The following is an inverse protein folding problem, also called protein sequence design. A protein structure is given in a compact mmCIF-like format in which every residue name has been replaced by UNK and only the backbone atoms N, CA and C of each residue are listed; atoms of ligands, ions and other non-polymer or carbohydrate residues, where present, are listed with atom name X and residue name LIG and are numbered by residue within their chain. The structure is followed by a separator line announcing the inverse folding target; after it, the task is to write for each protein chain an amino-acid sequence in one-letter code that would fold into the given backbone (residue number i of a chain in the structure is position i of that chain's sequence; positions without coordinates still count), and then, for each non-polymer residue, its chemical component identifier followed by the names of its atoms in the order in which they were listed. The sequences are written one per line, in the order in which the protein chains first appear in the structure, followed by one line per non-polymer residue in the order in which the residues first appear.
data_IF_716888745975
#
_entry.id   IF_716888745975
#
_cell.length_a   1.000
_cell.length_b   1.000
_cell.length_c   1.000
_cell.angle_alpha   90.00
_cell.angle_beta   90.00
_cell.angle_gamma   90.00
#
_symmetry.space_group_name_H-M   'P 1'
#
loop_
_entity.id
_entity.type
_entity.pdbx_description
1 polymer ?
#
# COMPACT_ATOMS: atom_id res chain seq x y z
N UNK A 1 19.11 27.89 71.69
CA UNK A 1 17.76 26.91 72.19
C UNK A 1 18.18 26.02 71.75
N UNK A 2 19.29 25.00 72.49
CA UNK A 2 19.18 23.45 71.88
C UNK A 2 18.16 22.92 72.30
N UNK A 3 17.68 22.16 71.60
CA UNK A 3 16.33 20.93 72.08
C UNK A 3 17.64 19.87 72.04
N UNK A 4 17.10 19.18 73.28
CA UNK A 4 17.84 18.00 74.07
C UNK A 4 17.73 16.87 72.86
N UNK A 5 18.78 15.96 73.01
CA UNK A 5 18.69 14.36 72.29
C UNK A 5 17.43 14.09 72.02
N UNK A 6 17.16 14.17 73.85
CA UNK A 6 15.86 13.26 73.92
C UNK A 6 14.82 13.68 73.03
N UNK A 7 14.13 15.29 73.04
CA UNK A 7 13.08 15.74 72.32
C UNK A 7 13.24 14.75 70.60
N UNK A 8 14.40 14.82 70.29
CA UNK A 8 14.64 14.78 68.90
C UNK A 8 14.59 13.38 68.31
N UNK A 9 15.07 12.51 69.49
CA UNK A 9 14.31 10.73 69.09
C UNK A 9 13.23 10.71 69.40
N UNK A 10 12.06 11.37 70.27
CA UNK A 10 10.53 11.23 70.28
C UNK A 10 10.09 11.83 68.81
N UNK A 11 10.51 12.90 68.70
CA UNK A 11 9.97 13.10 67.21
C UNK A 11 10.15 12.21 66.20
N UNK A 12 11.42 11.58 66.26
CA UNK A 12 12.34 10.66 65.29
C UNK A 12 11.15 9.58 65.43
N UNK A 13 10.44 8.92 66.84
CA UNK A 13 9.59 7.70 66.62
C UNK A 13 8.37 7.95 66.63
N UNK A 14 7.55 8.96 66.47
CA UNK A 14 6.42 9.27 65.86
C UNK A 14 6.37 9.47 64.64
N UNK A 15 7.28 10.32 63.91
CA UNK A 15 7.12 10.19 62.37
C UNK A 15 7.08 8.85 62.03
N UNK A 16 8.42 7.93 62.67
CA UNK A 16 8.54 6.64 62.39
C UNK A 16 6.78 6.15 62.48
N UNK A 17 6.30 6.15 63.81
CA UNK A 17 4.93 5.63 63.99
C UNK A 17 4.38 6.06 62.93
N UNK A 18 4.07 7.19 62.57
CA UNK A 18 3.27 8.00 61.73
C UNK A 18 3.35 7.35 60.38
N UNK A 19 4.50 7.14 59.99
CA UNK A 19 5.02 6.31 58.49
C UNK A 19 4.83 5.01 58.08
N UNK A 20 4.96 4.41 59.66
CA UNK A 20 4.07 2.82 59.34
C UNK A 20 2.23 2.83 59.33
N UNK A 21 1.88 3.59 60.28
CA UNK A 21 0.39 3.85 59.97
C UNK A 21 -0.40 4.16 58.57
N UNK A 22 0.42 4.99 58.16
CA UNK A 22 0.05 5.46 56.72
C UNK A 22 0.64 4.30 55.71
N UNK A 23 1.61 3.70 55.79
CA UNK A 23 2.37 2.92 54.97
C UNK A 23 0.77 1.69 54.85
N UNK A 24 0.80 1.46 56.21
CA UNK A 24 -0.53 0.35 56.19
C UNK A 24 -1.77 0.24 55.47
N UNK A 25 -2.14 1.69 55.73
CA UNK A 25 -3.33 2.01 55.16
C UNK A 25 -2.98 2.02 53.38
N UNK A 26 -2.15 2.43 53.24
CA UNK A 26 -2.04 2.28 51.40
C UNK A 26 -2.12 1.11 51.26
N UNK A 27 -1.11 0.37 51.49
CA UNK A 27 -1.07 -1.44 51.41
C UNK A 27 -2.56 -1.85 51.97
N UNK A 28 -3.21 -1.65 52.85
CA UNK A 28 -4.59 -2.36 52.67
C UNK A 28 -5.34 -1.97 52.12
N UNK A 29 -5.85 -0.65 51.16
CA UNK A 29 -6.53 0.25 49.46
C UNK A 29 -5.72 -0.70 48.98
N UNK A 30 -4.58 -0.71 48.46
CA UNK A 30 -4.06 -1.47 46.97
C UNK A 30 -4.62 -2.82 47.17
N UNK A 31 -4.62 -3.84 48.07
CA UNK A 31 -5.04 -5.18 48.18
C UNK A 31 -6.61 -4.96 48.44
N UNK A 32 -7.26 -3.96 48.60
CA UNK A 32 -9.06 -4.18 48.38
C UNK A 32 -9.44 -3.29 47.36
N UNK A 33 -8.44 -2.96 46.46
CA UNK A 33 -8.50 -2.64 45.13
C UNK A 33 -8.96 -3.58 44.49
N UNK A 34 -8.02 -5.01 44.90
CA UNK A 34 -7.25 -6.08 43.45
C UNK A 34 -8.32 -7.08 43.83
N UNK A 35 -9.70 -7.27 44.70
CA UNK A 35 -10.48 -8.16 45.26
C UNK A 35 -11.64 -7.52 44.49
N UNK A 36 -12.30 -6.13 44.44
CA UNK A 36 -13.68 -6.10 44.27
C UNK A 36 -14.53 -6.41 42.75
N UNK A 37 -13.65 -6.80 41.56
CA UNK A 37 -13.79 -7.12 40.66
C UNK A 37 -13.86 -8.73 40.02
N UNK A 38 -13.32 -9.40 41.35
CA UNK A 38 -13.10 -11.24 41.50
C UNK A 38 -14.45 -11.56 40.54
N UNK A 39 -14.98 -12.02 39.31
CA UNK A 39 -15.89 -12.40 38.47
C UNK A 39 -16.15 -13.73 38.70
N UNK A 40 -16.62 -14.27 39.52
CA UNK A 40 -17.42 -15.79 39.82
C UNK A 40 -17.13 -16.55 38.55
N UNK A 41 -16.45 -17.29 38.25
CA UNK A 41 -16.51 -18.01 36.86
C UNK A 41 -16.79 -19.19 37.34
N UNK A 42 -17.38 -20.10 36.49
CA UNK A 42 -17.87 -21.31 36.44
C UNK A 42 -17.42 -22.11 35.05
N UNK A 43 -16.96 -23.15 35.05
CA UNK A 43 -16.33 -23.81 34.21
C UNK A 43 -17.94 -24.99 33.63
N UNK A 44 -18.21 -24.99 32.30
CA UNK A 44 -19.09 -25.29 32.10
C UNK A 44 -19.01 -26.48 30.57
N UNK A 45 -19.06 -28.01 30.75
CA UNK A 45 -18.94 -28.63 30.01
C UNK A 45 -19.90 -28.89 29.17
N UNK A 46 -20.49 -28.71 28.16
CA UNK A 46 -21.62 -29.70 27.48
C UNK A 46 -21.40 -30.91 26.57
N UNK A 47 -22.21 -31.86 26.00
CA UNK A 47 -22.02 -32.31 25.46
C UNK A 47 -23.45 -33.01 24.88
N UNK A 48 -23.38 -32.26 23.42
CA UNK A 48 -24.78 -32.54 22.44
C UNK A 48 -24.44 -33.03 21.20
N UNK A 49 -25.16 -34.33 21.16
CA UNK A 49 -25.20 -35.33 20.23
C UNK A 49 -23.62 -35.50 19.87
N UNK A 50 -22.81 -35.80 19.21
CA UNK A 50 -21.19 -35.54 18.64
C UNK A 50 -20.32 -34.79 18.79
N UNK A 51 -20.67 -33.68 19.73
CA UNK A 51 -19.95 -32.47 20.04
C UNK A 51 -20.00 -32.04 21.35
N UNK A 52 -19.00 -31.65 21.67
CA UNK A 52 -18.17 -31.36 23.63
C UNK A 52 -18.11 -30.37 23.15
N UNK A 53 -18.97 -29.39 24.27
CA UNK A 53 -18.42 -27.71 24.41
C UNK A 53 -18.06 -27.52 25.93
N UNK A 54 -16.53 -26.67 25.96
CA UNK A 54 -15.84 -26.01 27.01
C UNK A 54 -16.28 -24.55 26.72
N UNK A 55 -16.61 -24.48 28.04
CA UNK A 55 -16.97 -22.53 28.23
C UNK A 55 -16.74 -22.53 29.60
N UNK A 56 -16.00 -21.25 29.70
CA UNK A 56 -16.60 -20.32 31.24
C UNK A 56 -18.07 -19.43 31.37
N UNK A 57 -18.30 -19.48 32.12
CA UNK A 57 -19.78 -18.63 32.28
C UNK A 57 -19.16 -17.29 33.52
N UNK A 58 -19.45 -16.48 33.40
CA UNK A 58 -19.51 -15.36 34.60
C UNK A 58 -20.78 -15.42 35.08
N UNK A 59 -20.86 -14.99 36.40
CA UNK A 59 -22.08 -14.34 37.13
C UNK A 59 -21.58 -12.79 36.77
N UNK A 60 -22.43 -12.07 36.54
CA UNK A 60 -22.03 -10.69 35.88
C UNK A 60 -22.49 -9.73 37.68
N UNK A 61 -21.55 -9.45 38.27
CA UNK A 61 -22.04 -8.30 39.42
C UNK A 61 -23.21 -7.30 39.06
N UNK A 62 -23.53 -6.55 37.90
CA UNK A 62 -24.52 -5.85 37.22
C UNK A 62 -25.10 -6.47 35.80
N UNK A 63 -26.04 -6.36 35.42
CA UNK A 63 -26.57 -6.29 33.92
C UNK A 63 -26.23 -5.92 33.14
N UNK A 64 -25.23 -6.07 32.14
CA UNK A 64 -24.97 -5.04 30.67
C UNK A 64 -25.97 -5.51 30.18
N UNK A 65 -26.15 -3.91 29.75
CA UNK A 65 -27.09 -3.16 28.75
C UNK A 65 -26.77 -3.93 27.42
N UNK A 66 -27.87 -4.60 26.58
CA UNK A 66 -27.31 -5.36 25.73
C UNK A 66 -27.48 -4.71 24.43
N UNK A 67 -26.47 -4.87 23.71
CA UNK A 67 -26.29 -4.05 22.10
C UNK A 67 -27.08 -4.78 20.97
N UNK A 68 -27.81 -4.24 20.02
CA UNK A 68 -28.85 -4.24 18.94
C UNK A 68 -27.84 -5.39 17.95
N UNK A 69 -26.68 -5.03 17.89
CA UNK A 69 -25.85 -4.90 16.55
C UNK A 69 -25.08 -5.75 16.69
N UNK A 70 -25.19 -6.99 18.53
CA UNK A 70 -24.17 -7.70 18.42
C UNK A 70 -24.87 -9.24 19.26
N UNK A 71 -24.23 -9.89 18.69
CA UNK A 71 -24.73 -11.26 18.86
C UNK A 71 -23.79 -12.08 20.54
N UNK A 72 -24.58 -12.25 21.32
CA UNK A 72 -23.86 -12.63 22.24
C UNK A 72 -24.27 -14.51 22.31
N UNK A 73 -23.57 -14.49 23.47
CA UNK A 73 -23.55 -16.23 24.04
C UNK A 73 -23.70 -16.23 25.37
N UNK A 74 -24.23 -17.10 25.68
CA UNK A 74 -25.42 -17.53 26.71
C UNK A 74 -25.59 -18.84 26.95
N UNK A 75 -25.77 -19.25 28.11
CA UNK A 75 -25.94 -20.35 28.96
C UNK A 75 -27.26 -20.33 29.91
N UNK A 76 -28.21 -21.01 29.17
CA UNK A 76 -29.18 -21.62 29.91
C UNK A 76 -29.70 -22.88 30.05
N UNK A 77 -30.21 -23.64 31.14
CA UNK A 77 -31.23 -24.83 31.08
C UNK A 77 -30.16 -25.72 30.81
N UNK A 78 -28.75 -26.17 30.83
CA UNK A 78 -27.75 -27.20 30.08
C UNK A 78 -27.58 -26.75 28.33
N UNK A 79 -27.89 -25.56 27.87
CA UNK A 79 -27.64 -25.27 26.88
C UNK A 79 -26.95 -24.13 26.67
N UNK A 80 -25.96 -24.02 25.41
CA UNK A 80 -25.49 -22.73 25.40
C UNK A 80 -26.14 -22.12 24.03
N UNK A 81 -26.75 -21.35 24.19
CA UNK A 81 -27.38 -20.25 23.36
C UNK A 81 -26.57 -18.98 22.45
N UNK A 82 -27.28 -18.72 21.58
CA UNK A 82 -26.78 -17.84 20.62
C UNK A 82 -28.08 -17.08 20.41
N UNK A 83 -27.72 -15.49 20.65
CA UNK A 83 -28.88 -14.32 20.33
C UNK A 83 -28.29 -13.43 19.84
N UNK A 84 -28.64 -12.42 19.01
CA UNK A 84 -28.61 -10.98 18.70
C UNK A 84 -29.82 -9.94 19.30
N UNK A 85 -28.55 -9.04 20.09
CA UNK A 85 -29.70 -7.85 20.95
C UNK A 85 -29.78 -8.39 22.32
N UNK A 86 -30.05 -8.94 22.63
CA UNK A 86 -30.28 -9.49 23.59
C UNK A 86 -29.63 -10.88 24.28
N UNK A 87 -30.12 -11.48 25.79
CA UNK A 87 -29.87 -12.64 26.45
C UNK A 87 -30.51 -13.03 27.16
N UNK A 88 -30.99 -14.21 27.90
CA UNK A 88 -31.37 -14.18 29.28
C UNK A 88 -31.07 -15.20 30.20
N UNK A 89 -29.91 -15.77 30.01
CA UNK A 89 -29.20 -16.23 31.01
C UNK A 89 -28.07 -15.68 30.90
N UNK A 90 -27.22 -16.64 31.55
CA UNK A 90 -25.77 -16.56 32.02
C UNK A 90 -24.40 -16.10 31.11
N UNK A 91 -23.92 -14.65 30.90
CA UNK A 91 -22.83 -14.64 29.56
C UNK A 91 -21.64 -15.68 29.90
N UNK A 92 -21.32 -16.04 28.72
CA UNK A 92 -20.25 -16.85 28.66
C UNK A 92 -18.75 -15.89 28.62
N UNK A 93 -18.21 -16.18 29.50
CA UNK A 93 -16.89 -15.65 29.64
C UNK A 93 -15.69 -16.09 29.52
N UNK A 94 -14.35 -15.68 28.94
CA UNK A 94 -13.35 -17.11 28.95
C UNK A 94 -13.09 -17.12 27.38
N UNK A 95 -12.37 -18.32 28.12
CA UNK A 95 -11.95 -19.59 26.94
C UNK A 95 -12.96 -20.32 26.42
N UNK A 96 -13.33 -20.49 25.03
CA UNK A 96 -14.19 -21.20 24.65
C UNK A 96 -13.66 -22.28 23.76
N UNK A 97 -13.81 -23.61 23.69
CA UNK A 97 -13.43 -24.65 22.85
C UNK A 97 -14.39 -25.55 22.66
N UNK A 98 -14.73 -25.86 21.37
CA UNK A 98 -15.30 -27.13 20.76
C UNK A 98 -15.09 -27.91 20.09
N UNK A 99 -15.33 -29.35 20.44
CA UNK A 99 -14.52 -30.85 20.01
C UNK A 99 -15.82 -31.44 19.53
N UNK A 100 -15.21 -32.41 18.76
CA UNK A 100 -15.64 -33.32 18.18
C UNK A 100 -16.08 -34.62 19.07
N UNK A 101 -16.80 -35.85 18.99
CA UNK A 101 -16.71 -37.12 19.60
C UNK A 101 -15.23 -37.85 19.49
N UNK A 102 -14.78 -37.43 18.68
CA UNK A 102 -13.02 -38.41 18.56
C UNK A 102 -12.24 -37.33 19.51
N UNK A 103 -13.11 -36.00 19.82
CA UNK A 103 -11.89 -35.24 20.99
C UNK A 103 -11.07 -34.08 20.18
N UNK A 104 -11.40 -34.00 18.88
CA UNK A 104 -10.68 -33.49 17.94
C UNK A 104 -11.44 -31.97 18.17
N UNK A 105 -10.73 -30.82 17.96
CA UNK A 105 -10.72 -29.23 18.55
C UNK A 105 -11.83 -28.77 17.23
N UNK A 106 -12.81 -28.32 17.03
CA UNK A 106 -12.92 -27.69 15.83
C UNK A 106 -13.07 -26.29 15.88
N UNK A 107 -13.11 -25.55 17.12
CA UNK A 107 -13.19 -24.15 17.29
C UNK A 107 -12.75 -23.59 18.39
N UNK A 108 -12.06 -22.75 18.33
CA UNK A 108 -11.60 -21.61 19.83
C UNK A 108 -11.65 -20.45 19.71
N UNK A 109 -11.92 -20.09 20.79
CA UNK A 109 -11.58 -18.41 20.80
C UNK A 109 -11.69 -17.75 22.42
N UNK A 110 -11.78 -17.06 22.60
CA UNK A 110 -11.87 -15.85 23.92
C UNK A 110 -13.54 -15.26 23.72
N UNK A 111 -14.43 -15.28 24.82
CA UNK A 111 -15.79 -14.78 24.85
C UNK A 111 -15.62 -13.49 26.19
N UNK A 112 -15.72 -12.25 25.88
CA UNK A 112 -15.72 -11.16 27.01
C UNK A 112 -17.33 -11.33 27.08
N UNK A 113 -18.25 -11.44 28.50
CA UNK A 113 -19.72 -10.86 28.58
C UNK A 113 -20.29 -11.21 27.09
N UNK A 114 -19.87 -12.65 26.79
CA UNK A 114 -20.90 -13.24 25.64
C UNK A 114 -20.47 -12.83 24.65
N UNK A 115 -19.21 -11.97 24.30
CA UNK A 115 -18.91 -11.67 23.11
C UNK A 115 -17.81 -12.04 22.43
N UNK A 116 -17.45 -12.43 21.29
CA UNK A 116 -16.31 -12.75 20.43
C UNK A 116 -15.15 -11.74 20.67
N UNK A 117 -14.18 -12.18 20.83
CA UNK A 117 -13.19 -10.85 21.37
C UNK A 117 -11.65 -11.64 21.19
N UNK A 118 -11.11 -11.08 20.53
CA UNK A 118 -9.41 -11.64 19.94
C UNK A 118 -9.64 -12.95 18.70
N UNK A 119 -8.59 -13.49 19.09
CA UNK A 119 -8.53 -14.53 17.58
C UNK A 119 -9.62 -15.55 18.13
N UNK A 120 -9.91 -15.74 16.99
CA UNK A 120 -11.14 -17.17 16.74
C UNK A 120 -10.65 -18.21 15.88
N UNK A 121 -10.21 -19.43 16.36
CA UNK A 121 -9.86 -20.27 15.01
C UNK A 121 -10.68 -21.09 14.91
N UNK A 122 -10.70 -22.22 13.76
CA UNK A 122 -11.65 -23.05 13.52
C UNK A 122 -11.19 -24.11 12.39
N UNK A 123 -11.48 -25.36 12.81
CA UNK A 123 -10.52 -26.20 12.04
C UNK A 123 -12.04 -27.31 11.75
N UNK A 124 -11.57 -27.77 10.63
CA UNK A 124 -12.00 -28.97 9.38
C UNK A 124 -12.10 -30.27 10.82
N UNK A 125 -12.64 -31.68 10.33
CA UNK A 125 -12.77 -32.81 11.54
C UNK A 125 -11.49 -33.58 11.00
N UNK A 126 -10.64 -33.20 10.32
CA UNK A 126 -9.28 -34.16 10.09
C UNK A 126 -8.66 -32.97 11.02
N UNK A 127 -8.65 -32.17 11.83
CA UNK A 127 -7.96 -31.04 12.25
C UNK A 127 -7.07 -30.01 12.03
N UNK A 128 -7.36 -29.84 10.07
CA UNK A 128 -6.82 -28.70 9.58
C UNK A 128 -7.09 -27.70 9.99
N UNK A 129 -6.43 -26.74 10.06
CA UNK A 129 -7.11 -24.79 10.15
C UNK A 129 -8.49 -25.00 9.09
N UNK A 130 -9.14 -24.70 9.41
CA UNK A 130 -9.97 -24.20 8.34
C UNK A 130 -10.37 -22.66 8.43
N UNK A 131 -10.23 -21.59 9.15
CA UNK A 131 -10.73 -20.18 8.94
C UNK A 131 -9.90 -19.57 10.81
N UNK A 132 -9.07 -18.80 10.67
CA UNK A 132 -8.98 -17.59 11.67
C UNK A 132 -9.81 -16.22 11.29
N UNK A 133 -10.25 -16.06 12.68
CA UNK A 133 -11.02 -14.46 12.60
C UNK A 133 -10.33 -13.33 13.91
N UNK A 134 -10.29 -12.34 13.60
CA UNK A 134 -10.35 -11.25 14.56
C UNK A 134 -11.29 -10.81 15.12
N UNK A 135 -11.90 -10.58 16.20
CA UNK A 135 -13.06 -10.25 16.76
C UNK A 135 -12.77 -8.90 17.79
N UNK A 136 -13.69 -8.07 17.74
CA UNK A 136 -13.32 -6.96 19.04
C UNK A 136 -15.19 -6.88 19.44
N UNK A 137 -14.96 -7.02 20.84
CA UNK A 137 -16.36 -7.03 21.35
C UNK A 137 -17.99 -7.15 20.53
N UNK A 138 -17.24 -8.78 19.85
CA UNK A 138 -18.75 -9.31 18.79
C UNK A 138 -18.89 -8.77 17.71
N UNK A 139 -17.36 -8.18 17.35
CA UNK A 139 -17.96 -7.60 15.83
C UNK A 139 -16.44 -8.08 15.34
N UNK A 140 -16.46 -8.45 13.76
CA UNK A 140 -15.29 -8.77 13.14
C UNK A 140 -14.41 -7.59 13.03
N UNK A 141 -13.20 -7.79 13.33
CA UNK A 141 -12.24 -6.57 13.26
C UNK A 141 -10.98 -7.20 13.45
N UNK A 142 -10.24 -6.84 12.33
CA UNK A 142 -9.02 -7.32 11.92
C UNK A 142 -8.68 -8.06 10.69
N UNK A 143 -7.24 -9.08 10.75
CA UNK A 143 -6.88 -9.99 9.78
C UNK A 143 -8.13 -11.54 9.57
N UNK A 144 -8.89 -11.76 8.82
CA UNK A 144 -9.25 -13.08 8.65
C UNK A 144 -8.35 -13.69 7.43
N UNK A 145 -8.16 -15.25 7.51
CA UNK A 145 -7.71 -16.32 6.40
C UNK A 145 -9.11 -17.10 6.61
N UNK A 146 -9.12 -17.46 5.73
CA UNK A 146 -9.79 -18.83 5.35
C UNK A 146 -8.74 -19.87 4.20
N UNK A 147 -8.82 -21.13 5.13
CA UNK A 147 -8.13 -22.43 4.45
C UNK A 147 -8.82 -23.56 3.37
N UNK A 148 -8.29 -24.53 2.57
CA UNK A 148 -9.00 -25.38 1.91
C UNK A 148 -8.52 -26.41 2.95
N UNK A 149 -9.15 -27.45 2.99
CA UNK A 149 -8.89 -28.59 3.39
C UNK A 149 -7.99 -29.57 3.24
N UNK A 150 -6.82 -28.83 2.15
CA UNK A 150 -5.63 -29.55 1.71
C UNK A 150 -4.29 -28.43 2.59
N UNK A 151 -5.36 -27.34 3.49
CA UNK A 151 -3.97 -26.41 4.39
C UNK A 151 -3.82 -25.17 3.31
N UNK A 152 -4.34 -25.21 1.69
CA UNK A 152 -3.74 -23.83 1.18
C UNK A 152 -4.51 -22.59 1.56
N UNK A 153 -4.13 -21.38 1.64
CA UNK A 153 -5.03 -20.36 1.90
C UNK A 153 -5.93 -20.18 0.21
N UNK A 154 -7.61 -19.85 0.41
CA UNK A 154 -8.11 -19.76 -0.12
C UNK A 154 -8.22 -18.05 -0.36
N UNK A 155 -8.34 -17.49 1.19
CA UNK A 155 -9.04 -16.06 1.21
C UNK A 155 -8.75 -15.02 2.18
N UNK A 156 -8.03 -14.55 1.73
CA UNK A 156 -8.05 -13.68 2.94
C UNK A 156 -8.18 -12.40 2.58
N UNK A 157 -8.14 -11.29 4.22
CA UNK A 157 -8.55 -10.01 4.22
C UNK A 157 -8.53 -9.53 5.47
N UNK A 158 -9.24 -8.60 5.45
CA UNK A 158 -9.28 -7.42 6.70
C UNK A 158 -10.85 -7.18 6.67
N UNK A 159 -11.51 -7.46 7.84
CA UNK A 159 -12.88 -6.72 8.30
C UNK A 159 -12.73 -5.44 9.63
N UNK A 160 -13.57 -4.29 9.16
CA UNK A 160 -13.61 -3.51 10.86
C UNK A 160 -15.04 -3.12 10.70
N UNK A 161 -15.61 -3.41 11.95
CA UNK A 161 -16.67 -3.56 12.46
C UNK A 161 -17.65 -4.38 11.30
N UNK A 162 -17.19 -5.51 11.20
CA UNK A 162 -18.05 -6.58 10.73
C UNK A 162 -17.88 -6.36 8.86
N UNK A 163 -17.41 -5.26 8.38
CA UNK A 163 -17.53 -4.75 7.21
C UNK A 163 -15.89 -5.17 6.41
N UNK A 164 -16.03 -5.35 5.02
CA UNK A 164 -14.72 -5.67 4.58
C UNK A 164 -14.08 -4.10 4.14
N UNK A 165 -12.77 -4.41 5.17
CA UNK A 165 -11.93 -3.07 4.22
C UNK A 165 -10.23 -3.41 4.19
N UNK A 166 -10.06 -2.90 3.20
CA UNK A 166 -8.58 -3.22 2.30
C UNK A 166 -9.04 -3.70 1.71
N UNK A 167 -7.49 -4.49 1.30
CA UNK A 167 -7.50 -5.60 0.33
C UNK A 167 -8.32 -7.10 0.08
N UNK A 168 -8.62 -7.45 -0.24
CA UNK A 168 -9.22 -8.94 -0.34
C UNK A 168 -8.26 -9.85 -1.53
N UNK A 169 -7.68 -11.06 -1.29
CA UNK A 169 -7.37 -11.44 -1.70
C UNK A 169 -8.00 -13.39 -1.68
N UNK A 170 -7.87 -13.55 -3.00
CA UNK A 170 -9.01 -14.78 -3.23
C UNK A 170 -7.95 -15.62 -4.23
N UNK A 171 -7.64 -16.92 -3.76
CA UNK A 171 -6.77 -17.88 -4.16
C UNK A 171 -7.59 -18.95 -4.84
N UNK A 172 -8.22 -18.90 -6.32
CA UNK A 172 -9.08 -19.93 -6.58
C UNK A 172 -8.27 -21.06 -7.09
N UNK A 173 -8.65 -22.22 -6.52
CA UNK A 173 -8.60 -23.63 -6.40
C UNK A 173 -8.32 -23.79 -8.10
N UNK A 174 -8.87 -23.71 -9.14
CA UNK A 174 -8.59 -24.09 -10.35
C UNK A 174 -7.94 -23.58 -11.01
N UNK A 175 -6.57 -22.58 -10.71
CA UNK A 175 -5.97 -22.17 -11.14
C UNK A 175 -4.64 -21.54 -10.10
N UNK A 176 -3.54 -21.68 -9.60
CA UNK A 176 -3.41 -21.27 -8.11
C UNK A 176 -2.31 -20.30 -8.54
N UNK A 177 -1.80 -19.90 -10.01
CA UNK A 177 -1.05 -18.66 -9.90
C UNK A 177 -1.89 -17.40 -9.94
N UNK A 178 -3.64 -17.79 -10.33
CA UNK A 178 -4.15 -16.55 -10.36
C UNK A 178 -4.47 -15.95 -9.35
N UNK A 179 -4.29 -14.55 -9.04
CA UNK A 179 -4.43 -14.05 -7.57
C UNK A 179 -5.68 -13.17 -7.51
N UNK A 180 -6.99 -13.03 -7.45
CA UNK A 180 -7.62 -12.07 -7.43
C UNK A 180 -7.97 -11.45 -6.19
N UNK A 181 -7.22 -9.69 -6.42
CA UNK A 181 -7.05 -8.69 -5.94
C UNK A 181 -8.17 -7.68 -5.44
N UNK A 182 -9.42 -7.67 -4.63
CA UNK A 182 -10.15 -6.98 -4.83
C UNK A 182 -9.83 -6.03 -3.20
N UNK A 183 -10.44 -4.89 -3.50
CA UNK A 183 -10.52 -3.47 -2.65
C UNK A 183 -12.04 -3.34 -1.93
N UNK A 184 -11.99 -3.14 -1.16
CA UNK A 184 -13.15 -2.74 -0.37
C UNK A 184 -12.64 -1.72 0.58
N UNK A 185 -13.92 -0.87 0.64
CA UNK A 185 -13.99 0.27 1.77
C UNK A 185 -15.99 0.20 2.37
N UNK A 186 -15.66 -0.21 3.56
CA UNK A 186 -16.82 0.24 4.46
C UNK A 186 -17.95 -1.09 3.67
N UNK A 187 -17.56 -2.27 3.46
CA UNK A 187 -18.09 -3.45 2.86
C UNK A 187 -18.49 -3.52 0.57
N UNK A 188 -18.20 -1.96 0.74
CA UNK A 188 -18.73 -1.74 -0.56
C UNK A 188 -17.22 -2.20 -1.46
N UNK A 189 -17.28 -2.55 -2.74
CA UNK A 189 -16.26 -3.05 -3.17
C UNK A 189 -15.97 -1.87 -4.20
N UNK A 190 -14.43 -1.53 -4.23
CA UNK A 190 -14.22 -0.48 -5.04
C UNK A 190 -13.82 -1.00 -6.51
N UNK A 191 -14.43 -0.75 -7.44
CA UNK A 191 -13.94 -1.52 -8.63
C UNK A 191 -13.25 -0.02 -9.29
N UNK A 192 -11.23 -0.63 -9.50
CA UNK A 192 -11.13 0.69 -10.35
C UNK A 192 -11.44 1.14 -11.58
N UNK A 193 -11.92 2.46 -11.45
CA UNK A 193 -12.64 3.09 -12.87
C UNK A 193 -11.30 3.26 -14.05
N UNK A 194 -11.04 2.46 -14.46
CA UNK A 194 -10.62 2.93 -16.04
C UNK A 194 -9.92 4.14 -15.97
N UNK A 195 -8.85 4.64 -16.09
CA UNK A 195 -8.30 5.88 -15.95
C UNK A 195 -9.07 6.33 -17.27
N UNK A 196 -9.99 7.27 -17.68
CA UNK A 196 -10.42 7.55 -19.32
C UNK A 196 -8.86 8.73 -19.49
N UNK A 197 -7.51 8.01 -20.14
CA UNK A 197 -7.02 9.34 -20.52
C UNK A 197 -7.25 10.59 -21.00
N UNK A 198 -7.24 11.57 -19.89
CA UNK A 198 -8.39 12.76 -19.77
C UNK A 198 -7.86 13.41 -21.39
N UNK A 199 -9.18 13.57 -22.29
CA UNK A 199 -9.58 14.00 -23.62
C UNK A 199 -8.41 15.17 -23.72
N UNK A 200 -8.03 16.32 -22.66
CA UNK A 200 -7.21 17.36 -22.46
C UNK A 200 -5.42 16.49 -22.69
N UNK A 201 -4.95 15.67 -22.57
CA UNK A 201 -3.65 15.13 -22.73
C UNK A 201 -3.93 14.72 -24.11
N UNK A 202 -4.90 13.62 -24.73
CA UNK A 202 -4.48 13.26 -25.71
C UNK A 202 -4.45 14.23 -26.70
N UNK A 203 -5.16 15.51 -26.38
CA UNK A 203 -5.68 16.68 -27.40
C UNK A 203 -4.51 17.29 -27.42
N UNK A 204 -3.57 17.72 -26.40
CA UNK A 204 -2.16 18.04 -26.17
C UNK A 204 -1.38 17.21 -27.14
N UNK A 205 -1.49 15.69 -26.99
CA UNK A 205 -0.21 15.07 -27.74
C UNK A 205 -0.61 14.87 -29.42
N UNK A 206 -1.49 14.87 -29.82
CA UNK A 206 -2.15 15.20 -30.74
C UNK A 206 -1.58 16.53 -31.39
N UNK A 207 -2.09 17.47 -30.88
CA UNK A 207 -1.77 18.76 -31.12
C UNK A 207 0.07 18.44 -31.46
N UNK A 208 0.63 18.43 -30.31
CA UNK A 208 2.29 17.92 -30.43
C UNK A 208 2.75 17.49 -31.64
N UNK A 209 1.86 15.90 -31.90
CA UNK A 209 2.39 15.13 -33.40
C UNK A 209 2.04 16.49 -34.62
N UNK A 210 1.15 16.89 -34.79
CA UNK A 210 0.60 17.95 -35.57
C UNK A 210 1.78 19.12 -35.97
N UNK A 211 1.86 19.55 -35.20
CA UNK A 211 3.18 20.38 -34.77
C UNK A 211 4.48 20.01 -35.63
N UNK A 212 4.59 18.70 -35.09
CA UNK A 212 5.87 17.55 -35.63
C UNK A 212 5.49 17.53 -37.13
N UNK A 213 4.57 17.09 -37.30
CA UNK A 213 4.20 16.51 -38.53
C UNK A 213 4.62 17.93 -39.94
N UNK A 214 3.72 18.72 -39.23
CA UNK A 214 4.12 20.17 -40.03
C UNK A 214 5.52 20.52 -40.12
N UNK A 215 6.02 20.72 -39.48
CA UNK A 215 7.93 21.25 -39.45
C UNK A 215 8.34 19.99 -40.09
N UNK A 216 8.46 18.95 -39.76
CA UNK A 216 8.88 17.70 -40.87
C UNK A 216 8.85 18.37 -42.11
N UNK A 217 7.19 18.41 -42.64
CA UNK A 217 6.80 18.36 -43.70
C UNK A 217 7.69 19.88 -44.53
N UNK A 218 7.53 21.20 -43.57
CA UNK A 218 8.39 22.09 -43.83
C UNK A 218 9.66 22.08 -44.10
N UNK A 219 10.45 21.37 -43.64
CA UNK A 219 11.95 21.08 -43.86
C UNK A 219 11.65 20.08 -45.07
N UNK A 220 11.43 19.39 -45.59
CA UNK A 220 11.25 18.71 -46.51
C UNK A 220 11.08 19.10 -47.95
N UNK A 221 10.08 20.16 -47.40
CA UNK A 221 9.88 21.38 -48.46
C UNK A 221 10.99 22.13 -49.16
N UNK A 222 11.82 22.35 -47.95
CA UNK A 222 12.61 23.49 -47.96
C UNK A 222 14.26 22.39 -48.84
N UNK A 223 13.98 21.60 -48.48
CA UNK A 223 15.27 20.26 -48.71
C UNK A 223 15.21 20.48 -50.42
N UNK A 224 13.64 20.12 -50.93
CA UNK A 224 13.52 19.56 -52.17
C UNK A 224 13.51 21.32 -52.94
N UNK A 225 13.16 22.34 -52.80
CA UNK A 225 13.60 23.59 -52.94
C UNK A 225 14.53 23.75 -53.35
N UNK A 226 15.45 23.79 -51.95
CA UNK A 226 17.10 23.69 -52.56
C UNK A 226 17.68 22.55 -53.90
N UNK A 227 17.49 21.56 -53.52
CA UNK A 227 17.69 20.45 -54.56
C UNK A 227 17.59 20.76 -55.97
N UNK A 228 16.26 21.79 -55.92
CA UNK A 228 15.75 21.61 -57.55
C UNK A 228 16.14 23.06 -57.68
N UNK A 229 16.80 24.00 -56.74
CA UNK A 229 18.03 25.25 -57.04
C UNK A 229 19.15 24.80 -57.80
N UNK A 230 19.54 23.97 -57.05
CA UNK A 230 20.93 23.09 -57.16
C UNK A 230 20.78 22.32 -58.88
N UNK A 231 19.70 21.65 -59.15
CA UNK A 231 19.70 21.04 -60.24
C UNK A 231 19.32 22.36 -61.40
N UNK A 232 18.73 23.19 -61.52
CA UNK A 232 18.60 24.37 -62.08
C UNK A 232 19.94 25.47 -62.22
N UNK A 233 20.73 25.45 -61.49
CA UNK A 233 22.15 25.78 -61.81
C UNK A 233 22.72 25.15 -62.53
N UNK A 234 22.51 23.54 -62.18
CA UNK A 234 23.63 22.29 -63.04
C UNK A 234 23.25 22.19 -64.70
N UNK A 235 22.37 22.51 -65.07
CA UNK A 235 21.73 22.61 -66.02
C UNK A 235 22.21 23.99 -66.65
N UNK A 236 21.49 24.88 -65.91
CA UNK A 236 22.29 26.36 -66.57
C UNK A 236 23.60 26.61 -66.72
N UNK A 237 24.65 25.53 -65.67
CA UNK A 237 25.85 25.59 -66.46
C UNK A 237 26.39 24.63 -67.12
N UNK A 238 25.88 23.73 -67.70
CA UNK A 238 26.13 22.76 -68.89
C UNK A 238 25.40 23.39 -69.86
N UNK A 239 24.17 24.31 -70.45
CA UNK A 239 23.67 24.87 -71.05
C UNK A 239 24.80 26.52 -71.14
N UNK A 240 25.36 26.61 -70.66
CA UNK A 240 26.56 28.00 -70.93
C UNK A 240 27.73 27.12 -71.42
N UNK A 241 28.42 25.64 -71.19
CA UNK A 241 29.39 24.84 -71.28
C UNK A 241 28.77 24.46 -73.05
N UNK A 242 27.68 24.26 -73.45
CA UNK A 242 26.96 23.81 -74.48
C UNK A 242 27.63 25.20 -75.58
N UNK A 243 26.96 26.03 -75.54
CA UNK A 243 27.18 27.18 -76.18
C UNK A 243 28.79 27.89 -76.15
N UNK A 244 29.72 27.63 -75.30
CA UNK A 244 31.08 28.00 -75.15
C UNK A 244 32.01 26.97 -76.42
N UNK A 245 31.45 25.83 -76.39
CA UNK A 245 31.89 24.80 -77.38
C UNK A 245 31.40 25.28 -78.41
N UNK A 246 30.59 25.56 -78.94
CA UNK A 246 30.18 26.19 -80.04
C UNK A 246 30.47 27.19 -80.92
N UNK A 247 30.96 28.18 -80.15
CA UNK A 247 31.21 29.86 -80.55
C UNK A 247 33.01 29.12 -80.74
N UNK A 248 33.61 28.17 -80.03
CA UNK A 248 35.23 27.64 -80.25
C UNK A 248 35.20 27.00 -81.85
N UNK A 249 34.45 26.55 -82.26
CA UNK A 249 34.77 25.89 -83.65
C UNK A 249 34.07 26.51 -85.06
N UNK A 250 34.14 27.95 -84.67
CA UNK A 250 33.79 29.13 -85.85
C UNK A 250 34.87 30.26 -85.50
N UNK A 251 36.00 30.43 -85.57
CA UNK A 251 37.11 31.04 -86.01
C UNK A 251 38.30 30.70 -85.72
N UNK A 252 39.25 30.92 -87.29
CA UNK A 252 40.35 30.71 -87.83
C UNK A 252 40.98 31.57 -88.43
N UNK A 253 42.36 32.49 -88.79
CA UNK A 253 42.74 33.67 -87.62
C UNK A 253 43.30 34.69 -88.64
N UNK A 254 43.82 35.30 -87.79
CA UNK A 254 44.12 36.53 -88.72
C UNK A 254 45.34 37.39 -87.41
N UNK A 255 46.64 37.68 -87.46
CA UNK A 255 47.86 38.44 -87.07
C UNK A 255 47.34 40.01 -87.12
N UNK A 256 47.80 41.02 -86.01
CA UNK A 256 49.52 41.22 -85.59
C UNK A 256 49.49 42.57 -85.00
N UNK A 257 50.66 42.02 -83.65
CA UNK A 257 51.07 43.17 -83.37
C UNK A 257 50.69 44.20 -81.83
N UNK A 258 51.29 44.96 -80.83
CA UNK A 258 52.49 44.78 -80.33
C UNK A 258 52.46 45.64 -78.78
N UNK A 259 53.55 45.06 -78.01
CA UNK A 259 53.97 45.90 -76.95
C UNK A 259 53.97 45.51 -75.26
N UNK A 260 54.55 45.23 -74.66
CA UNK A 260 55.21 45.66 -73.55
C UNK A 260 54.38 45.52 -71.77
N UNK A 261 55.11 44.98 -70.86
CA UNK A 261 55.74 44.17 -70.24
C UNK A 261 55.89 43.88 -69.00
N UNK A 262 56.59 42.81 -68.32
CA UNK A 262 57.28 42.56 -66.97
C UNK A 262 55.67 41.59 -66.41
N UNK A 263 56.28 40.12 -65.65
CA UNK A 263 55.76 39.72 -64.66
C UNK A 263 56.91 40.10 -63.73
N UNK A 264 57.11 39.47 -62.18
CA UNK A 264 57.04 38.15 -61.91
C UNK A 264 55.83 37.61 -60.96
N UNK A 265 55.22 36.28 -60.84
CA UNK A 265 56.13 35.04 -59.87
C UNK A 265 56.60 35.37 -58.63
N UNK A 266 55.46 34.95 -58.02
CA UNK A 266 55.41 32.95 -57.50
C UNK A 266 54.55 33.35 -56.03
N UNK A 267 53.94 32.29 -55.59
CA UNK A 267 54.30 31.17 -55.41
C UNK A 267 53.03 29.86 -54.21
N UNK A 268 53.70 28.91 -54.96
CA UNK A 268 52.66 27.73 -54.31
C UNK A 268 52.94 27.54 -52.57
N UNK A 269 52.25 26.78 -51.19
CA UNK A 269 52.43 25.83 -50.50
C UNK A 269 51.35 26.79 -49.74
N UNK A 270 50.77 25.78 -48.74
CA UNK A 270 50.41 24.43 -48.65
C UNK A 270 49.75 24.10 -46.67
N UNK A 271 48.48 23.18 -46.91
CA UNK A 271 48.74 22.48 -45.51
C UNK A 271 48.09 23.63 -44.61
N UNK A 272 46.70 22.47 -44.38
CA UNK A 272 46.03 21.81 -43.05
C UNK A 272 45.75 22.84 -41.67
N UNK A 273 45.12 22.07 -40.86
CA UNK A 273 43.84 22.72 -40.25
C UNK A 273 44.08 22.71 -38.39
N UNK A 274 43.24 23.51 -37.75
CA UNK A 274 42.57 23.23 -36.08
C UNK A 274 42.15 24.56 -36.09
N UNK A 275 41.02 24.60 -35.14
CA UNK A 275 40.69 23.86 -33.62
C UNK A 275 39.54 24.14 -33.23
N UNK A 276 38.93 22.80 -32.48
CA UNK A 276 37.59 23.13 -31.97
C UNK A 276 37.97 23.86 -30.73
N UNK A 277 36.81 25.15 -30.45
CA UNK A 277 36.71 25.34 -28.99
C UNK A 277 35.38 25.16 -28.59
N UNK A 278 34.64 24.57 -27.81
CA UNK A 278 33.97 24.27 -26.99
C UNK A 278 33.77 25.46 -25.98
N UNK A 279 32.75 25.72 -25.33
CA UNK A 279 32.16 27.16 -24.31
C UNK A 279 31.58 26.53 -23.34
N UNK A 280 32.37 25.99 -22.19
CA UNK A 280 31.47 25.47 -20.75
C UNK A 280 30.47 26.44 -20.70
N UNK A 281 29.27 26.48 -19.62
CA UNK A 281 28.70 27.16 -18.60
C UNK A 281 29.81 27.79 -17.49
N UNK A 282 28.53 28.71 -16.88
CA UNK A 282 29.28 29.08 -15.76
C UNK A 282 28.64 28.85 -14.63
N UNK A 283 29.06 28.15 -13.59
CA UNK A 283 27.80 27.87 -11.99
C UNK A 283 27.76 29.39 -11.14
N UNK A 284 26.46 29.57 -10.47
CA UNK A 284 26.78 30.79 -9.14
C UNK A 284 26.26 30.13 -8.12
N UNK A 285 26.87 30.31 -7.38
CA UNK A 285 26.49 29.97 -5.81
C UNK A 285 27.05 31.12 -4.94
N UNK A 286 25.42 31.50 -4.16
CA UNK A 286 26.13 32.70 -3.23
C UNK A 286 24.39 32.19 -2.30
N UNK A 287 23.83 32.19 -1.58
CA UNK A 287 24.54 32.19 -0.48
C UNK A 287 23.90 31.46 0.81
#
# INVERSE_FOLDING_TARGET
MHLSFSTIYIYRLILLAGFFLVFKVTQGQSLRSLNRDAINTQHITISHGDSVENFTIAAPSARQKADLQRTYHWYTSGSLKQTQGGYSGKLVHGKYQLFNHKKDLLAQGQLSYGLKVDFWKYWYADGTLQKTENWKHGLQHGKYVLYSPEGAIQEEGTLKHGFLHGRRRIYPTANPDSVVVEKYKKGKLIVPKKKKESARKLRKKAKKAERKAKKAELKAKKKAAKEQSVSEKKKWTEKLLFWKKKKTDSSQPVEKKQKSAKKPKTEKKNKEPKEKKSRKKPDTTTG
#
